data_IF_219206848273
#
_entry.id   IF_219206848273
#
_cell.length_a   1.000
_cell.length_b   1.000
_cell.length_c   1.000
_cell.angle_alpha   90.00
_cell.angle_beta   90.00
_cell.angle_gamma   90.00
#
_symmetry.space_group_name_H-M   'P 1'
#
loop_
_entity.id
_entity.type
_entity.pdbx_description
1 polymer ?
#
# COMPACT_ATOMS: atom_id res chain seq x y z
N UNK A 1 24.20 27.20 12.05
CA UNK A 1 23.47 26.88 11.02
C UNK A 1 24.07 25.28 10.39
N UNK A 2 22.79 24.48 10.57
CA UNK A 2 23.26 23.16 10.09
C UNK A 2 22.95 23.15 8.65
N UNK A 3 23.54 22.99 7.85
CA UNK A 3 23.38 22.48 6.52
C UNK A 3 23.20 21.39 6.49
N UNK A 4 21.87 20.54 5.62
CA UNK A 4 21.13 19.38 5.43
C UNK A 4 21.95 18.79 3.85
N UNK A 5 22.80 18.00 4.06
CA UNK A 5 23.39 16.84 3.52
C UNK A 5 22.17 16.53 2.84
N UNK A 6 21.67 16.00 1.84
CA UNK A 6 20.98 14.94 1.18
C UNK A 6 21.92 13.55 1.01
N UNK A 7 21.86 12.44 1.42
CA UNK A 7 22.24 11.39 0.84
C UNK A 7 21.41 10.77 -0.02
N UNK A 8 21.97 10.87 -1.01
CA UNK A 8 20.85 10.04 -2.40
C UNK A 8 20.48 8.98 -1.81
N UNK A 9 21.73 7.65 -1.73
CA UNK A 9 21.79 6.54 -1.25
C UNK A 9 20.61 6.22 0.00
N UNK A 10 20.27 7.03 0.86
CA UNK A 10 19.93 7.05 1.95
C UNK A 10 18.36 7.59 1.46
N UNK A 11 18.04 8.11 0.50
CA UNK A 11 16.74 8.53 -0.07
C UNK A 11 16.22 7.30 -0.55
N UNK A 12 17.13 6.96 -1.22
CA UNK A 12 16.51 6.06 -2.07
C UNK A 12 16.03 4.32 -1.36
N UNK A 13 17.03 4.20 -0.74
CA UNK A 13 16.38 3.32 0.51
C UNK A 13 15.41 3.54 1.56
N UNK A 14 15.43 4.71 1.66
CA UNK A 14 14.21 4.87 2.20
C UNK A 14 12.69 4.92 1.15
N UNK A 15 12.95 5.58 -0.13
CA UNK A 15 11.73 4.85 -0.96
C UNK A 15 11.12 3.63 -1.20
N UNK A 16 12.04 3.05 -1.40
CA UNK A 16 12.34 0.93 -1.53
C UNK A 16 11.75 0.54 -0.22
N UNK A 17 12.04 1.18 0.69
CA UNK A 17 11.08 0.21 2.04
C UNK A 17 9.98 0.91 2.46
N UNK A 18 9.32 2.19 1.54
CA UNK A 18 8.20 2.25 2.04
C UNK A 18 6.91 1.70 0.93
N UNK A 19 8.01 1.91 -0.09
CA UNK A 19 7.45 1.22 -0.70
C UNK A 19 6.88 -0.38 -0.84
N UNK A 20 7.87 -1.14 -0.05
CA UNK A 20 7.39 -2.39 -0.01
C UNK A 20 6.31 -2.71 1.46
N UNK A 21 6.58 -1.93 2.81
CA UNK A 21 5.85 -1.74 3.67
C UNK A 21 4.41 -1.60 2.97
N UNK A 22 4.14 -0.29 2.06
CA UNK A 22 3.00 -0.08 1.75
C UNK A 22 2.38 -1.50 0.65
N UNK A 23 3.37 -2.20 0.38
CA UNK A 23 2.58 -3.15 -1.10
C UNK A 23 2.10 -4.37 0.56
N UNK A 24 3.18 -4.44 1.08
CA UNK A 24 3.13 -5.86 2.61
C UNK A 24 1.73 -5.58 3.27
N UNK A 25 1.49 -4.13 3.59
CA UNK A 25 0.42 -4.07 4.32
C UNK A 25 -0.68 -4.03 3.44
N UNK A 26 -0.98 -3.85 2.66
CA UNK A 26 -2.29 -3.67 1.64
C UNK A 26 -3.00 -5.24 1.27
N UNK A 27 -1.51 -5.81 0.77
CA UNK A 27 -1.68 -7.56 1.02
C UNK A 27 -2.08 -8.14 1.77
N UNK A 28 -1.99 -8.10 2.84
CA UNK A 28 -1.66 -8.18 4.77
C UNK A 28 -3.39 -7.65 4.92
N UNK A 29 -3.75 -6.56 4.55
CA UNK A 29 -4.89 -6.31 5.29
C UNK A 29 -6.47 -6.87 4.17
N UNK A 30 -5.70 -7.04 3.00
CA UNK A 30 -6.78 -7.93 1.76
C UNK A 30 -6.69 -9.13 2.23
N UNK A 31 -5.73 -9.83 2.98
CA UNK A 31 -6.03 -11.36 2.80
C UNK A 31 -6.84 -10.89 4.19
N UNK A 32 -6.97 -10.63 5.10
CA UNK A 32 -7.34 -10.36 7.01
C UNK A 32 -8.57 -9.79 6.37
N UNK A 33 -9.17 -9.21 5.59
CA UNK A 33 -11.00 -8.94 5.42
C UNK A 33 -11.22 -10.05 4.13
N UNK A 34 -10.60 -10.90 3.53
CA UNK A 34 -11.27 -11.91 2.97
C UNK A 34 -11.14 -13.43 3.30
N UNK A 35 -10.28 -13.41 4.67
CA UNK A 35 -10.36 -14.21 5.90
C UNK A 35 -12.32 -14.02 6.15
N UNK A 36 -11.94 -12.53 6.85
CA UNK A 36 -13.74 -12.57 7.56
C UNK A 36 -14.71 -12.13 6.61
N UNK A 37 -14.49 -12.53 5.40
CA UNK A 37 -15.79 -12.47 4.54
C UNK A 37 -16.21 -14.08 4.43
N UNK A 38 -15.06 -14.67 4.27
CA UNK A 38 -15.12 -16.20 3.65
C UNK A 38 -16.09 -16.33 4.90
N UNK A 39 -15.78 -16.73 6.46
CA UNK A 39 -16.49 -16.94 7.50
C UNK A 39 -17.98 -16.43 7.17
N UNK A 40 -18.27 -15.34 6.55
CA UNK A 40 -19.76 -14.62 6.48
C UNK A 40 -20.44 -15.20 4.99
N UNK A 41 -19.54 -16.16 4.16
CA UNK A 41 -20.11 -16.56 2.58
C UNK A 41 -19.88 -15.44 2.20
N UNK A 42 -19.27 -13.76 1.77
CA UNK A 42 -19.25 -12.68 1.51
C UNK A 42 -18.24 -13.40 0.16
N UNK A 43 -18.66 -12.63 -1.04
CA UNK A 43 -17.24 -12.69 -1.87
C UNK A 43 -15.91 -11.81 -1.63
N UNK A 44 -14.94 -12.27 -1.99
CA UNK A 44 -13.32 -11.87 -2.20
C UNK A 44 -13.57 -10.59 -2.55
N UNK A 45 -12.98 -9.68 -2.15
CA UNK A 45 -12.13 -8.07 -2.45
C UNK A 45 -11.01 -9.06 -3.48
N UNK A 46 -10.86 -8.15 -4.42
CA UNK A 46 -10.00 -8.12 -5.36
C UNK A 46 -9.59 -7.06 -5.10
N UNK A 47 -8.27 -6.92 -5.72
CA UNK A 47 -7.31 -6.05 -6.54
C UNK A 47 -8.16 -4.96 -7.29
N UNK A 48 -8.78 -5.44 -8.06
CA UNK A 48 -9.46 -4.57 -9.41
C UNK A 48 -10.63 -3.65 -8.39
N UNK A 49 -11.24 -4.68 -7.42
CA UNK A 49 -12.50 -3.60 -6.50
C UNK A 49 -11.92 -2.49 -5.40
N UNK A 50 -10.32 -2.66 -5.21
CA UNK A 50 -10.10 -1.47 -4.53
C UNK A 50 -9.41 0.01 -5.57
N UNK A 51 -9.22 -0.60 -6.82
CA UNK A 51 -9.59 0.60 -7.92
C UNK A 51 -9.52 -0.15 -9.02
N UNK A 52 -9.50 0.31 -10.28
CA UNK A 52 -9.88 -0.39 -11.63
C UNK A 52 -8.15 -0.81 -11.92
N UNK A 53 -7.31 0.10 -11.42
CA UNK A 53 -5.78 0.18 -11.61
C UNK A 53 -4.77 -1.06 -10.90
N UNK A 54 -5.50 -0.68 -9.37
CA UNK A 54 -4.87 -1.52 -8.42
C UNK A 54 -4.01 -2.35 -8.59
N UNK A 55 -3.90 -3.31 -9.56
CA UNK A 55 -3.03 -4.67 -10.10
C UNK A 55 -1.63 -3.37 -10.45
N UNK A 56 -1.79 -2.83 -11.70
CA UNK A 56 -0.90 -1.74 -12.35
C UNK A 56 -0.07 -0.79 -10.94
N UNK A 57 -0.88 -0.12 -10.55
CA UNK A 57 -0.57 0.57 -9.33
C UNK A 57 0.11 -0.43 -8.55
N UNK A 58 -0.17 -1.07 -8.23
CA UNK A 58 0.87 -1.95 -7.30
C UNK A 58 1.91 -2.95 -7.76
N UNK A 59 1.97 -3.35 -9.16
CA UNK A 59 3.59 -3.80 -9.97
C UNK A 59 4.30 -2.36 -10.34
N UNK A 60 3.86 -1.26 -10.58
CA UNK A 60 4.60 -0.23 -10.77
C UNK A 60 5.42 0.01 -9.38
N UNK A 61 4.66 -0.15 -8.05
CA UNK A 61 5.60 0.24 -7.02
C UNK A 61 6.16 -0.96 -6.62
N UNK A 62 6.15 -2.06 -7.00
CA UNK A 62 7.40 -3.07 -6.63
C UNK A 62 8.35 -3.08 -7.76
N UNK A 63 8.52 -2.68 -8.62
CA UNK A 63 9.71 -1.99 -9.36
C UNK A 63 9.77 -0.71 -9.44
N UNK A 64 9.53 0.43 -8.06
CA UNK A 64 9.72 0.94 -8.13
C UNK A 64 10.19 2.80 -9.24
N UNK A 65 8.60 2.33 -10.35
CA UNK A 65 8.31 3.12 -11.21
C UNK A 65 7.28 4.05 -10.55
N UNK A 66 6.80 4.21 -9.77
CA UNK A 66 5.51 5.20 -9.49
C UNK A 66 4.87 4.68 -8.10
N UNK A 67 4.99 5.96 -7.60
CA UNK A 67 4.35 5.89 -6.16
C UNK A 67 3.14 6.34 -5.97
N UNK A 68 2.00 5.54 -5.33
CA UNK A 68 0.30 6.20 -5.78
C UNK A 68 0.06 7.19 -4.90
N UNK A 69 -0.47 8.38 -6.10
CA UNK A 69 -1.06 9.56 -4.58
C UNK A 69 -2.00 9.20 -3.56
N UNK A 70 -2.16 9.89 -2.87
CA UNK A 70 -2.63 9.72 -1.21
C UNK A 70 -4.24 9.62 -1.55
N UNK A 71 -4.99 10.19 -2.74
CA UNK A 71 -6.28 10.16 -2.82
C UNK A 71 -6.47 8.33 -3.29
N UNK A 72 -5.37 7.75 -3.93
CA UNK A 72 -5.41 6.38 -4.58
C UNK A 72 -5.58 5.45 -3.25
N UNK A 73 -4.29 5.80 -2.10
CA UNK A 73 -4.11 5.30 -0.76
C UNK A 73 -5.37 5.58 -0.36
N UNK A 74 -6.11 6.26 0.03
CA UNK A 74 -7.28 7.00 1.03
C UNK A 74 -8.18 5.86 0.17
N UNK A 75 -8.59 5.94 -0.66
CA UNK A 75 -9.77 4.53 -1.79
C UNK A 75 -9.23 3.96 -1.10
N UNK A 76 -8.30 3.33 -1.31
CA UNK A 76 -7.91 1.69 -1.24
C UNK A 76 -8.38 1.27 0.53
N UNK A 77 -7.79 2.09 1.61
CA UNK A 77 -8.26 2.33 3.48
C UNK A 77 -9.78 1.99 3.11
N UNK A 78 -10.43 3.11 2.45
CA UNK A 78 -12.19 3.23 2.68
C UNK A 78 -12.68 1.66 2.15
N UNK A 79 -11.90 1.00 1.09
CA UNK A 79 -12.32 -0.22 0.43
C UNK A 79 -12.09 -1.16 1.16
N UNK A 80 -11.30 -1.32 1.67
CA UNK A 80 -10.80 -2.22 2.82
C UNK A 80 -11.62 -2.05 4.48
N UNK A 81 -11.78 -0.84 4.46
CA UNK A 81 -12.44 -0.21 5.99
C UNK A 81 -11.21 -0.28 6.83
N UNK A 82 -10.29 0.35 6.98
CA UNK A 82 -9.30 0.42 7.98
C UNK A 82 -8.72 1.51 7.42
N UNK A 83 -8.00 2.79 8.52
CA UNK A 83 -6.92 4.24 8.39
C UNK A 83 -6.41 3.25 8.02
N UNK A 84 -5.23 4.90 7.18
CA UNK A 84 -4.75 4.98 5.97
C UNK A 84 -3.42 4.71 7.14
N UNK A 85 -3.09 4.80 8.01
CA UNK A 85 -2.30 4.55 9.06
C UNK A 85 -1.83 2.75 9.03
N UNK A 86 -2.52 2.30 8.65
CA UNK A 86 -2.75 0.77 8.35
C UNK A 86 -1.52 0.26 7.39
N UNK A 87 -2.00 1.11 6.71
CA UNK A 87 -1.01 1.02 5.13
C UNK A 87 0.68 1.20 5.19
N UNK A 88 1.14 1.89 6.75
CA UNK A 88 2.14 2.19 6.77
C UNK A 88 2.98 1.58 8.06
N UNK A 89 2.81 0.63 8.66
CA UNK A 89 2.74 0.17 9.98
C UNK A 89 3.99 -0.62 9.46
N UNK A 90 5.14 -0.50 10.24
CA UNK A 90 6.11 -1.69 10.40
C UNK A 90 5.76 -2.88 10.05
N UNK A 91 7.09 -3.33 9.03
CA UNK A 91 6.92 -4.67 8.67
C UNK A 91 7.44 -5.51 9.82
#
# INVERSE_FOLDING_TARGET
>A
MMEYKVNLERVVFVERNTNFRLIANVERILQERNREREKENLPKIRKKDLDSRANDTLYRLRHNLNYPNLSTIMKWANVLDVDISEFFQPI
#
